data_IF_454975152334
#
_entry.id   IF_454975152334
#
_cell.length_a   1.000
_cell.length_b   1.000
_cell.length_c   1.000
_cell.angle_alpha   90.00
_cell.angle_beta   90.00
_cell.angle_gamma   90.00
#
_symmetry.space_group_name_H-M   'P 1'
#
loop_
_entity.id
_entity.type
_entity.pdbx_description
1 polymer ?
#
# COMPACT_ATOMS: atom_id res chain seq x y z
N UNK A 1 -3.99 -11.23 12.41
CA UNK A 1 -2.61 -10.16 12.51
C UNK A 1 -2.60 -9.80 11.06
N UNK A 2 -2.70 -8.57 10.79
CA UNK A 2 -2.19 -8.28 9.47
C UNK A 2 -1.15 -8.09 9.14
N UNK A 3 -0.42 -8.14 8.35
CA UNK A 3 1.01 -8.56 8.03
C UNK A 3 1.09 -7.38 6.75
N UNK A 4 1.49 -6.21 6.98
CA UNK A 4 1.74 -5.03 6.21
C UNK A 4 3.06 -4.86 6.11
N UNK A 5 3.43 -5.74 4.42
CA UNK A 5 4.45 -5.20 3.57
C UNK A 5 5.24 -3.98 3.65
N UNK A 6 6.00 -3.75 3.88
CA UNK A 6 6.60 -2.25 3.61
C UNK A 6 7.65 -1.97 3.48
N UNK A 7 8.20 -1.24 2.10
CA UNK A 7 8.86 -1.25 1.22
C UNK A 7 10.50 -0.75 1.65
N UNK A 8 11.60 -1.15 1.34
CA UNK A 8 12.60 -1.71 1.69
C UNK A 8 13.26 0.11 2.07
N UNK A 9 13.21 1.22 1.32
CA UNK A 9 13.67 2.25 1.69
C UNK A 9 12.49 3.20 2.64
N UNK A 10 11.13 2.84 2.47
CA UNK A 10 10.92 3.53 4.08
C UNK A 10 11.35 2.52 5.42
N UNK A 11 11.51 1.16 5.50
CA UNK A 11 11.97 0.51 6.38
C UNK A 11 12.95 0.73 7.03
N UNK A 12 13.71 1.43 5.98
CA UNK A 12 15.55 2.24 6.66
C UNK A 12 15.28 3.75 7.19
N UNK A 13 14.41 4.39 6.53
CA UNK A 13 13.98 5.39 7.08
C UNK A 13 13.53 5.25 8.27
N UNK A 14 12.32 4.23 8.86
CA UNK A 14 12.12 3.91 10.08
C UNK A 14 13.14 3.30 11.26
N UNK A 15 14.20 2.78 10.26
CA UNK A 15 15.01 2.15 11.45
C UNK A 15 16.40 3.57 12.08
N UNK A 16 16.41 4.71 11.11
CA UNK A 16 17.49 5.96 11.52
C UNK A 16 16.69 6.52 12.33
N UNK A 17 15.15 6.70 11.93
CA UNK A 17 14.34 7.75 13.01
C UNK A 17 14.21 6.91 14.89
N UNK A 18 14.28 5.60 15.00
CA UNK A 18 14.76 4.57 15.97
C UNK A 18 15.67 4.56 16.22
N UNK A 19 16.66 4.40 15.80
CA UNK A 19 18.35 4.71 15.96
C UNK A 19 18.69 5.55 16.55
N UNK A 20 17.76 6.94 16.36
CA UNK A 20 18.19 8.46 16.90
C UNK A 20 17.45 8.23 18.32
N UNK A 21 16.35 8.14 18.42
CA UNK A 21 15.62 8.20 19.61
C UNK A 21 16.51 7.09 20.67
N UNK A 22 16.82 5.96 20.26
CA UNK A 22 17.59 4.81 21.30
C UNK A 22 18.85 5.65 21.65
N UNK A 23 19.69 6.73 20.98
CA UNK A 23 20.24 7.40 21.47
C UNK A 23 20.41 8.33 22.52
N UNK A 24 18.94 9.01 22.52
CA UNK A 24 18.12 9.83 23.52
C UNK A 24 17.93 8.67 24.51
N UNK A 25 18.34 7.34 24.36
CA UNK A 25 17.91 6.50 26.00
C UNK A 25 16.65 5.84 26.14
N UNK A 26 15.57 6.06 25.49
CA UNK A 26 14.05 5.55 24.35
C UNK A 26 14.01 4.74 24.10
N UNK A 27 13.65 3.33 24.43
CA UNK A 27 13.70 2.17 23.56
C UNK A 27 12.18 1.77 23.02
N UNK A 28 11.83 2.49 21.66
CA UNK A 28 10.18 2.36 21.29
C UNK A 28 11.18 1.53 20.39
N UNK A 29 10.21 0.28 20.02
CA UNK A 29 9.88 -0.76 18.99
C UNK A 29 9.05 -0.30 17.54
N UNK A 30 9.68 -1.21 16.63
CA UNK A 30 8.76 -0.89 15.10
C UNK A 30 7.67 -0.33 15.23
N UNK A 31 6.67 -1.71 16.35
CA UNK A 31 5.24 -1.93 15.96
C UNK A 31 5.10 -0.96 17.20
N UNK A 32 5.36 0.17 18.15
CA UNK A 32 5.41 0.93 19.00
C UNK A 32 5.44 2.33 18.41
N UNK A 33 6.39 2.61 17.38
CA UNK A 33 6.60 3.42 16.51
C UNK A 33 5.78 3.85 15.40
N UNK A 34 4.88 2.36 14.46
CA UNK A 34 3.95 2.45 13.61
C UNK A 34 3.20 2.95 14.13
N UNK A 35 2.64 2.25 15.18
CA UNK A 35 1.27 2.58 15.73
C UNK A 35 1.06 3.57 15.89
N UNK A 36 1.95 4.89 16.89
CA UNK A 36 1.98 6.34 17.02
C UNK A 36 2.11 7.12 15.20
N UNK A 37 2.67 6.91 14.11
CA UNK A 37 2.86 7.25 13.44
C UNK A 37 1.45 7.20 12.96
N UNK A 38 0.87 6.25 12.79
CA UNK A 38 -0.73 5.61 12.41
C UNK A 38 -1.59 6.46 13.07
N UNK A 39 -1.92 6.57 14.08
CA UNK A 39 -2.65 7.67 15.01
C UNK A 39 -2.35 8.84 14.75
N UNK A 40 -1.33 9.50 14.09
CA UNK A 40 -0.89 10.51 13.89
C UNK A 40 -0.98 11.04 12.70
N UNK A 41 -1.26 10.10 11.65
CA UNK A 41 -1.65 9.91 10.16
C UNK A 41 -3.06 10.40 10.01
N UNK A 42 -3.66 9.44 11.02
CA UNK A 42 -5.29 9.38 11.34
C UNK A 42 -5.88 10.32 11.64
N UNK A 43 -5.22 11.47 11.89
CA UNK A 43 -5.80 12.93 12.88
C UNK A 43 -5.29 13.85 12.34
N UNK A 44 -4.37 13.63 11.25
CA UNK A 44 -3.62 15.25 10.07
C UNK A 44 -4.77 15.00 8.85
N UNK A 45 -5.75 15.83 8.65
CA UNK A 45 -6.92 16.11 7.93
C UNK A 45 -5.41 16.65 6.02
N UNK A 46 -4.36 17.28 6.70
CA UNK A 46 -3.67 16.96 5.50
C UNK A 46 -2.87 15.79 5.30
N UNK A 47 -2.92 15.05 5.76
CA UNK A 47 -2.66 13.44 5.30
C UNK A 47 -4.03 12.76 4.37
N UNK A 48 -5.41 12.83 4.89
CA UNK A 48 -6.24 12.34 3.89
C UNK A 48 -6.11 13.15 2.46
N UNK A 49 -5.81 14.88 2.33
CA UNK A 49 -5.53 15.20 1.02
C UNK A 49 -4.51 14.47 0.52
N UNK A 50 -3.30 13.78 1.12
CA UNK A 50 -2.51 13.03 0.08
C UNK A 50 -3.33 12.02 -0.72
N UNK A 51 -4.24 11.37 0.15
CA UNK A 51 -5.25 10.19 -0.76
C UNK A 51 -6.04 10.99 -1.78
N UNK A 52 -6.47 12.49 -1.97
CA UNK A 52 -6.76 12.90 -2.97
C UNK A 52 -6.20 12.82 -4.46
N UNK A 53 -4.99 12.68 -3.84
CA UNK A 53 -4.19 12.89 -5.44
C UNK A 53 -3.84 11.72 -5.77
N UNK A 54 -4.75 10.44 -5.65
CA UNK A 54 -4.89 8.95 -6.08
C UNK A 54 -5.64 9.62 -7.13
N UNK A 55 -5.28 8.57 -8.49
CA UNK A 55 -6.44 8.49 -9.48
C UNK A 55 -7.70 8.36 -9.03
N UNK A 56 -8.87 9.24 -9.15
CA UNK A 56 -10.05 8.55 -8.89
C UNK A 56 -10.68 6.92 -9.17
N UNK A 57 -11.13 6.62 -8.48
CA UNK A 57 -11.81 5.06 -8.86
C UNK A 57 -12.01 4.85 -10.01
N UNK A 58 -12.60 5.79 -10.59
CA UNK A 58 -13.24 5.81 -11.85
C UNK A 58 -12.19 5.61 -13.06
N UNK A 59 -10.98 5.90 -12.97
CA UNK A 59 -9.93 5.96 -13.76
C UNK A 59 -8.87 4.78 -13.06
N UNK A 60 -9.28 4.05 -12.21
CA UNK A 60 -8.39 3.02 -11.74
C UNK A 60 -8.43 1.76 -12.75
N UNK A 61 -7.49 1.18 -13.19
CA UNK A 61 -8.01 -0.29 -14.34
C UNK A 61 -8.32 -1.00 -14.49
N UNK A 62 -8.34 -1.80 -13.12
CA UNK A 62 -9.41 -2.47 -12.67
C UNK A 62 -10.64 -2.42 -12.24
N UNK A 63 -11.02 -0.62 -11.81
CA UNK A 63 -12.53 -0.93 -11.56
C UNK A 63 -13.03 -0.24 -13.04
N UNK A 64 -12.23 0.27 -13.63
CA UNK A 64 -12.61 0.19 -15.61
C UNK A 64 -13.27 -1.05 -15.82
N UNK A 65 -12.06 -2.22 -15.85
CA UNK A 65 -12.40 -3.70 -16.27
C UNK A 65 -13.57 -4.37 -15.62
N UNK A 66 -13.84 -3.88 -14.11
CA UNK A 66 -15.18 -4.53 -13.86
C UNK A 66 -16.55 -3.76 -14.41
N UNK A 67 -16.15 -2.15 -14.82
CA UNK A 67 -17.26 -1.77 -15.65
C UNK A 67 -17.64 -2.16 -17.04
N UNK A 68 -16.73 -2.61 -17.63
CA UNK A 68 -16.20 -2.85 -18.92
C UNK A 68 -15.33 -4.46 -19.02
N UNK A 69 -15.85 -5.57 -18.46
CA UNK A 69 -14.86 -6.56 -18.58
C UNK A 69 -14.86 -6.90 -20.11
N UNK A 70 -13.34 -7.30 -20.04
CA UNK A 70 -12.89 -7.72 -21.20
C UNK A 70 -14.04 -8.68 -21.77
N UNK A 71 -14.32 -9.03 -22.72
CA UNK A 71 -15.12 -10.19 -23.36
C UNK A 71 -13.87 -11.01 -24.38
N UNK A 72 -13.41 -11.90 -24.09
CA UNK A 72 -11.89 -12.17 -24.46
C UNK A 72 -12.84 -13.90 -25.64
N UNK A 73 -13.84 -13.68 -25.38
CA UNK A 73 -14.48 -14.68 -26.38
C UNK A 73 -14.31 -16.19 -25.62
N UNK A 74 -13.24 -16.45 -24.52
CA UNK A 74 -12.73 -17.73 -23.64
C UNK A 74 -13.67 -18.24 -23.06
N UNK A 75 -14.14 -19.48 -22.79
CA UNK A 75 -15.19 -20.11 -22.26
C UNK A 75 -14.64 -20.49 -20.89
N UNK A 76 -13.59 -20.52 -20.58
CA UNK A 76 -12.94 -21.06 -19.24
C UNK A 76 -11.29 -20.29 -19.25
N UNK A 77 -11.48 -19.04 -18.49
CA UNK A 77 -9.97 -18.35 -18.51
C UNK A 77 -9.51 -18.77 -16.93
N UNK A 78 -9.97 -20.03 -16.30
CA UNK A 78 -9.41 -19.42 -14.94
C UNK A 78 -8.07 -19.80 -14.85
N UNK A 79 -7.76 -21.20 -15.91
CA UNK A 79 -6.75 -22.10 -15.74
C UNK A 79 -5.73 -21.16 -16.27
N UNK A 80 -5.17 -20.52 -17.20
CA UNK A 80 -4.16 -19.82 -18.34
C UNK A 80 -4.63 -18.73 -18.15
N UNK A 81 -5.46 -17.61 -17.34
CA UNK A 81 -5.71 -16.59 -17.58
C UNK A 81 -3.98 -15.48 -18.05
N UNK A 82 -2.69 -15.83 -16.72
CA UNK A 82 -1.70 -15.22 -16.88
C UNK A 82 -1.28 -15.29 -18.02
N UNK A 83 -1.30 -16.14 -18.83
CA UNK A 83 -0.84 -15.85 -20.57
C UNK A 83 -1.25 -15.28 -21.08
N UNK A 84 -1.96 -15.12 -20.95
CA UNK A 84 -2.95 -14.12 -22.12
C UNK A 84 -3.08 -12.70 -21.35
N UNK A 85 -2.99 -12.17 -20.23
CA UNK A 85 -2.68 -10.85 -19.25
C UNK A 85 -1.63 -10.46 -19.64
N UNK A 86 -0.58 -11.45 -19.24
CA UNK A 86 0.80 -11.24 -18.97
C UNK A 86 1.54 -11.22 -20.17
N UNK A 87 0.94 -11.96 -21.24
CA UNK A 87 1.98 -12.38 -22.39
C UNK A 87 3.16 -13.07 -21.93
N UNK A 88 2.89 -14.46 -21.53
CA UNK A 88 4.23 -15.29 -21.25
C UNK A 88 5.66 -14.58 -22.11
#
# INVERSE_FOLDING_TARGET
>A
MAVVKVQDRQKEKLERLLAEHLKRGERITIQEALGMMIEHALKCEKFAEEFEELPPLEKDPAWIALQKPIKTGIRDLSENIDQYIYGG
#
